data_IF_265912568486
#
_entry.id   IF_265912568486
#
_cell.length_a   1.000
_cell.length_b   1.000
_cell.length_c   1.000
_cell.angle_alpha   90.00
_cell.angle_beta   90.00
_cell.angle_gamma   90.00
#
_symmetry.space_group_name_H-M   'P 1'
#
loop_
_entity.id
_entity.type
_entity.pdbx_description
1 polymer ?
#
# COMPACT_ATOMS: atom_id res chain seq x y z
N UNK A 1 -3.75 1.24 -29.75
CA UNK A 1 -2.91 0.20 -29.82
C UNK A 1 -2.55 -0.24 -31.28
N UNK A 2 -1.98 0.85 -32.16
CA UNK A 2 -1.02 0.46 -33.22
C UNK A 2 0.59 0.09 -32.98
N UNK A 3 0.71 0.24 -31.86
CA UNK A 3 2.40 0.23 -31.62
C UNK A 3 2.97 -0.55 -30.65
N UNK A 4 1.89 -1.55 -30.53
CA UNK A 4 2.54 -2.74 -29.29
C UNK A 4 2.39 -4.09 -30.59
N UNK A 5 3.65 -4.92 -30.28
CA UNK A 5 4.30 -5.82 -30.97
C UNK A 5 4.28 -7.30 -30.34
N UNK A 6 4.06 -7.11 -28.93
CA UNK A 6 4.32 -7.96 -27.93
C UNK A 6 2.72 -8.36 -27.95
N UNK A 7 2.91 -10.23 -27.59
CA UNK A 7 1.21 -10.81 -27.24
C UNK A 7 0.98 -10.12 -25.60
N UNK A 8 -0.15 -9.63 -25.27
CA UNK A 8 -0.41 -9.26 -24.37
C UNK A 8 -1.89 -10.34 -23.42
N UNK A 9 -1.51 -11.00 -22.42
CA UNK A 9 -2.33 -11.84 -21.64
C UNK A 9 -2.78 -11.08 -20.31
N UNK A 10 -4.13 -11.33 -20.15
CA UNK A 10 -4.65 -10.63 -18.36
C UNK A 10 -4.28 -11.94 -17.75
N UNK A 11 -3.95 -12.30 -16.59
CA UNK A 11 -3.72 -13.00 -15.51
C UNK A 11 -4.71 -12.58 -14.10
N UNK A 12 -5.49 -13.37 -14.24
CA UNK A 12 -6.00 -13.02 -12.51
C UNK A 12 -5.40 -13.89 -11.27
N UNK A 13 -5.11 -13.07 -10.60
CA UNK A 13 -4.58 -14.49 -9.19
C UNK A 13 -5.25 -14.15 -8.24
N UNK A 14 -5.25 -15.03 -7.18
CA UNK A 14 -6.33 -14.79 -6.07
C UNK A 14 -5.17 -13.66 -5.04
N UNK A 15 -5.97 -13.70 -3.96
CA UNK A 15 -5.14 -12.51 -3.08
C UNK A 15 -4.57 -13.55 -2.02
N UNK A 16 -4.86 -14.60 -1.74
CA UNK A 16 -3.52 -15.91 -1.17
C UNK A 16 -2.60 -16.31 -2.05
N UNK A 17 -2.25 -16.11 -2.82
CA UNK A 17 -1.09 -16.32 -3.95
C UNK A 17 -0.72 -14.91 -4.24
N UNK A 18 -1.20 -13.72 -4.04
CA UNK A 18 -0.34 -12.35 -3.93
C UNK A 18 0.02 -12.08 -2.14
N UNK A 19 -0.26 -12.69 -1.02
CA UNK A 19 0.22 -12.55 -0.29
C UNK A 19 1.76 -14.25 -0.14
N UNK A 20 1.89 -15.17 -0.85
CA UNK A 20 2.62 -16.10 -0.95
C UNK A 20 3.88 -15.13 -1.73
N UNK A 21 3.57 -14.40 -2.80
CA UNK A 21 4.35 -13.48 -3.80
C UNK A 21 4.80 -12.52 -3.38
N UNK A 22 4.35 -11.75 -1.67
CA UNK A 22 4.63 -10.67 -1.48
C UNK A 22 4.99 -10.78 0.00
N UNK A 23 5.15 -11.82 0.75
CA UNK A 23 5.35 -12.59 1.82
C UNK A 23 5.66 -11.09 2.93
N UNK A 24 6.43 -9.40 2.63
CA UNK A 24 6.84 -8.97 3.86
C UNK A 24 5.96 -7.43 3.18
N UNK A 25 4.69 -7.78 2.57
CA UNK A 25 3.84 -6.56 1.70
C UNK A 25 2.59 -6.80 2.26
N UNK A 26 2.56 -6.49 3.60
CA UNK A 26 0.75 -6.44 4.24
C UNK A 26 -0.10 -5.53 3.82
N UNK A 27 0.14 -4.92 2.40
CA UNK A 27 -1.12 -3.73 1.76
C UNK A 27 -1.58 -4.25 0.69
N UNK A 28 -2.90 -5.36 0.98
CA UNK A 28 -3.61 -5.78 0.16
C UNK A 28 -5.32 -5.43 0.12
N UNK A 29 -5.57 -4.63 1.06
CA UNK A 29 -6.87 -4.03 1.09
C UNK A 29 -7.33 -3.68 0.31
N UNK A 30 -7.02 -2.73 -0.78
CA UNK A 30 -7.35 -2.53 -2.14
C UNK A 30 -8.04 -3.68 -2.71
N UNK A 31 -7.47 -5.17 -2.39
CA UNK A 31 -7.83 -6.35 -3.38
C UNK A 31 -9.20 -6.90 -1.85
N UNK A 32 -8.73 -7.25 -1.22
CA UNK A 32 -9.50 -8.29 -0.10
C UNK A 32 -10.76 -7.03 0.63
N UNK A 33 -10.69 -6.24 0.08
CA UNK A 33 -11.79 -5.06 1.15
C UNK A 33 -11.56 -4.97 2.95
N UNK A 34 -10.21 -5.56 2.86
CA UNK A 34 -10.12 -5.29 4.41
C UNK A 34 -9.24 -4.33 4.82
N UNK A 35 -10.36 -3.48 4.78
CA UNK A 35 -10.01 -1.78 5.72
C UNK A 35 -10.65 -1.95 7.20
N UNK A 36 -9.97 -1.16 7.91
CA UNK A 36 -8.60 -0.43 7.85
C UNK A 36 -7.97 -1.26 8.38
N UNK A 37 -6.75 -1.57 7.24
CA UNK A 37 -5.64 -1.97 8.33
C UNK A 37 -5.28 -1.13 9.62
N UNK A 38 -4.86 -1.93 10.43
CA UNK A 38 -4.11 -1.69 11.75
C UNK A 38 -3.42 -0.29 11.28
N UNK A 39 -3.46 0.84 12.02
CA UNK A 39 -2.77 1.91 11.91
C UNK A 39 -3.60 2.76 10.49
N UNK A 40 -3.71 2.27 9.67
CA UNK A 40 -4.39 2.70 8.59
C UNK A 40 -5.02 4.20 8.50
N UNK A 41 -6.41 4.08 9.90
CA UNK A 41 -7.07 5.37 9.97
C UNK A 41 -6.65 6.40 10.68
N UNK A 42 -5.64 5.77 11.12
CA UNK A 42 -4.56 7.54 11.84
C UNK A 42 -4.05 7.54 10.93
N UNK A 43 -2.82 7.27 9.90
CA UNK A 43 -2.45 7.60 8.89
C UNK A 43 -3.32 8.62 8.10
N UNK A 44 -4.80 8.21 7.33
CA UNK A 44 -5.58 8.76 6.75
C UNK A 44 -6.18 9.74 7.84
N UNK A 45 -6.31 9.68 8.87
CA UNK A 45 -6.78 11.51 9.30
C UNK A 45 -5.76 11.93 9.71
N UNK A 46 -4.97 11.54 10.35
CA UNK A 46 -3.48 12.55 10.04
C UNK A 46 -3.18 13.45 8.58
N UNK A 47 -3.03 12.51 7.56
CA UNK A 47 -3.23 13.35 6.29
C UNK A 47 -4.41 14.21 5.76
N UNK A 48 -5.58 14.27 6.23
CA UNK A 48 -6.30 14.92 6.20
C UNK A 48 -6.30 15.68 6.64
N UNK A 49 -5.98 15.93 8.05
CA UNK A 49 -5.30 17.01 9.19
C UNK A 49 -4.48 18.30 8.18
N UNK A 50 -3.08 17.11 8.18
CA UNK A 50 -1.96 18.22 6.80
C UNK A 50 -2.54 18.72 5.92
N UNK A 51 -3.53 18.24 5.00
CA UNK A 51 -4.00 18.79 3.74
C UNK A 51 -4.92 19.97 4.37
N UNK A 52 -5.72 20.23 5.50
CA UNK A 52 -6.37 21.39 5.89
C UNK A 52 -5.60 22.44 6.52
N UNK A 53 -4.26 21.97 7.20
CA UNK A 53 -3.27 23.02 7.66
C UNK A 53 -2.64 23.15 6.38
N UNK A 54 -2.56 22.61 5.22
CA UNK A 54 -1.43 23.31 4.10
C UNK A 54 0.01 22.74 4.70
N UNK A 55 0.26 21.53 4.76
CA UNK A 55 1.30 20.84 5.66
C UNK A 55 1.94 19.61 5.19
N UNK A 56 1.04 19.69 3.86
CA UNK A 56 1.45 18.20 3.02
C UNK A 56 2.82 17.87 2.44
N UNK A 57 3.66 19.24 2.65
CA UNK A 57 5.35 18.71 2.29
C UNK A 57 6.19 18.88 3.50
N UNK A 58 5.98 18.32 4.96
CA UNK A 58 6.34 18.54 5.87
C UNK A 58 6.91 16.76 5.51
N UNK A 59 8.78 16.84 5.72
CA UNK A 59 9.40 15.49 5.81
C UNK A 59 9.22 14.26 6.18
N UNK A 60 8.25 14.12 7.18
CA UNK A 60 7.57 12.89 7.76
C UNK A 60 6.45 12.60 7.25
N UNK A 61 6.91 12.10 5.82
CA UNK A 61 6.35 10.94 5.09
C UNK A 61 7.58 10.07 6.01
N UNK A 62 7.06 8.97 7.32
CA UNK A 62 7.92 7.83 7.69
C UNK A 62 8.23 7.21 7.13
N UNK A 63 10.38 7.35 7.11
CA UNK A 63 10.85 5.91 7.68
C UNK A 63 10.97 4.87 7.62
N UNK A 64 10.52 4.03 7.08
CA UNK A 64 10.14 2.81 7.57
C UNK A 64 11.27 1.64 7.90
N UNK A 65 11.40 1.97 9.25
CA UNK A 65 12.84 1.31 9.98
C UNK A 65 12.11 0.44 10.46
N UNK A 66 12.53 -1.00 9.15
CA UNK A 66 12.24 -2.26 9.85
C UNK A 66 13.32 -2.99 10.68
N UNK A 67 14.12 -2.38 11.40
CA UNK A 67 14.88 -3.16 12.39
C UNK A 67 14.67 -3.05 14.14
N UNK A 68 13.59 -3.72 13.87
CA UNK A 68 13.20 -4.19 15.88
C UNK A 68 12.02 -5.13 15.76
N UNK A 69 12.09 -6.29 15.10
CA UNK A 69 11.07 -7.30 15.89
C UNK A 69 12.67 -8.79 16.38
N UNK A 70 12.83 -8.36 16.99
CA UNK A 70 13.61 -9.43 18.19
C UNK A 70 13.63 -8.82 19.75
N UNK A 71 12.43 -9.08 20.35
CA UNK A 71 12.15 -9.67 21.69
C UNK A 71 11.10 -10.66 21.95
#
# INVERSE_FOLDING_TARGET
>A
DKDIKAEVKIVFQTIDDLHKACPNNAGDWYFSGNYPTPGGNRLVNNAFINYIEGQENKVYQYSLNFTNSVK
#
